data_IF_683512801922
#
_entry.id   IF_683512801922
#
_cell.length_a   1.000
_cell.length_b   1.000
_cell.length_c   1.000
_cell.angle_alpha   90.00
_cell.angle_beta   90.00
_cell.angle_gamma   90.00
#
_symmetry.space_group_name_H-M   'P 1'
#
loop_
_entity.id
_entity.type
_entity.pdbx_description
1 polymer ?
#
# COMPACT_ATOMS: atom_id res chain seq x y z
N UNK A 1 -16.77 21.47 2.05
CA UNK A 1 -17.08 20.37 3.17
C UNK A 1 -15.86 19.32 2.49
N UNK A 2 -14.82 18.99 3.52
CA UNK A 2 -13.37 18.14 2.77
C UNK A 2 -14.14 16.39 3.85
N UNK A 3 -13.82 15.45 2.93
CA UNK A 3 -13.97 13.82 3.42
C UNK A 3 -13.53 13.59 4.67
N UNK A 4 -14.15 13.33 5.41
CA UNK A 4 -13.08 12.90 6.73
C UNK A 4 -11.58 11.66 6.89
N UNK A 5 -12.26 10.63 5.68
CA UNK A 5 -10.77 9.34 5.36
C UNK A 5 -11.41 9.39 4.71
N UNK A 6 -10.01 8.99 3.49
CA UNK A 6 -9.31 8.30 2.83
C UNK A 6 -8.61 7.35 2.89
N UNK A 7 -8.46 6.10 2.32
CA UNK A 7 -7.78 4.95 2.40
C UNK A 7 -7.45 4.20 1.35
N UNK A 8 -5.94 4.31 1.03
CA UNK A 8 -5.47 3.71 -0.15
C UNK A 8 -5.20 2.85 -0.32
N UNK A 9 -5.61 1.60 -1.03
CA UNK A 9 -5.09 -0.04 -1.00
C UNK A 9 -4.32 -0.39 -1.83
N UNK A 10 -2.95 -0.20 -2.09
CA UNK A 10 -2.05 -0.45 -3.10
C UNK A 10 -2.40 0.57 -4.24
N UNK A 11 -2.54 2.25 -4.20
CA UNK A 11 -2.80 2.55 -5.39
C UNK A 11 -2.26 2.21 -6.47
N UNK A 12 -2.85 2.44 -7.60
CA UNK A 12 -2.15 2.04 -9.40
C UNK A 12 -0.72 2.68 -9.05
N UNK A 13 -0.05 2.21 -9.49
CA UNK A 13 1.61 2.79 -10.26
C UNK A 13 1.59 3.20 -11.79
N UNK A 14 1.01 2.14 -12.68
CA UNK A 14 0.87 2.49 -13.97
C UNK A 14 -0.46 3.26 -14.29
N UNK A 15 -0.06 4.16 -15.10
CA UNK A 15 -0.59 5.42 -15.80
C UNK A 15 -0.72 6.86 -14.68
N UNK A 16 -0.37 6.83 -13.46
CA UNK A 16 0.02 7.75 -12.35
C UNK A 16 1.34 8.22 -11.73
N UNK A 17 1.94 7.14 -12.19
CA UNK A 17 3.50 7.88 -12.04
C UNK A 17 4.03 8.92 -12.85
N UNK A 18 3.59 9.66 -13.58
CA UNK A 18 3.84 11.01 -14.32
C UNK A 18 2.67 11.99 -13.96
N UNK A 19 1.77 11.34 -13.20
CA UNK A 19 0.30 12.41 -13.03
C UNK A 19 0.71 13.33 -11.64
N UNK A 20 0.43 14.92 -12.10
CA UNK A 20 0.17 15.58 -10.82
C UNK A 20 -0.43 15.09 -9.65
N UNK A 21 -0.35 15.72 -8.99
CA UNK A 21 -1.05 15.32 -7.15
C UNK A 21 -2.52 15.60 -7.45
N UNK A 22 -3.15 16.20 -8.09
CA UNK A 22 -4.39 16.89 -8.35
C UNK A 22 -4.72 15.58 -9.16
N UNK A 23 -4.36 14.80 -9.94
CA UNK A 23 -4.80 13.46 -10.89
C UNK A 23 -4.55 12.24 -9.97
N UNK A 24 -3.92 12.01 -9.11
CA UNK A 24 -3.24 10.82 -8.63
C UNK A 24 -3.80 10.81 -6.62
N UNK A 25 -3.80 9.99 -6.33
CA UNK A 25 -3.94 10.34 -4.39
C UNK A 25 -3.48 11.11 -3.94
N UNK A 26 -3.82 11.83 -3.12
CA UNK A 26 -3.08 12.61 -2.47
C UNK A 26 -3.38 13.32 -0.68
N UNK A 27 -2.61 13.81 -0.27
CA UNK A 27 -2.81 14.11 1.29
C UNK A 27 -4.17 15.06 1.48
N UNK A 28 -4.17 15.77 0.29
CA UNK A 28 -4.89 17.43 -0.06
C UNK A 28 -6.46 16.73 -0.17
N UNK A 29 -6.80 15.21 -0.23
CA UNK A 29 -8.26 14.74 -0.93
C UNK A 29 -9.23 14.56 0.46
N UNK A 30 -8.82 14.28 1.41
CA UNK A 30 -9.47 14.32 3.03
C UNK A 30 -8.98 14.46 4.18
N UNK A 31 -9.10 14.87 5.12
CA UNK A 31 -8.75 15.22 6.35
C UNK A 31 -7.81 14.73 6.48
N UNK A 32 -7.72 12.97 6.38
CA UNK A 32 -7.01 12.15 7.01
C UNK A 32 -6.83 10.73 5.86
N UNK A 33 -5.74 10.80 5.59
CA UNK A 33 -5.79 10.08 4.14
C UNK A 33 -4.32 8.87 4.41
N UNK A 34 -4.42 7.57 4.93
CA UNK A 34 -4.16 6.15 5.37
C UNK A 34 -3.66 5.73 3.57
N UNK A 35 -2.52 5.02 3.56
CA UNK A 35 -1.99 3.88 2.60
C UNK A 35 -1.38 2.81 2.46
N UNK A 36 -1.60 1.49 1.89
CA UNK A 36 -0.89 0.39 2.18
C UNK A 36 -0.49 0.30 1.22
N UNK A 37 0.76 -0.21 0.98
CA UNK A 37 1.57 -0.39 0.22
C UNK A 37 2.24 -1.71 -0.03
N UNK A 38 1.68 -2.67 -0.92
CA UNK A 38 2.50 -4.11 -0.71
C UNK A 38 2.61 -4.29 -2.06
N UNK A 39 2.49 -3.59 -3.18
CA UNK A 39 3.52 -4.06 -5.12
C UNK A 39 3.82 -2.69 -5.05
N UNK A 40 5.05 -1.97 -4.52
CA UNK A 40 4.91 -1.02 -4.65
C UNK A 40 6.51 -1.20 -5.88
N UNK A 41 6.23 -0.35 -6.89
CA UNK A 41 7.01 -0.58 -7.86
C UNK A 41 6.92 -1.53 -8.95
N UNK A 42 5.41 -2.15 -9.16
CA UNK A 42 4.81 -3.42 -9.82
C UNK A 42 3.34 -2.85 -10.34
N UNK A 43 2.76 -3.06 -9.30
CA UNK A 43 1.57 -2.17 -9.72
C UNK A 43 0.81 -1.34 -8.70
N UNK A 44 1.47 -1.38 -7.46
CA UNK A 44 1.39 -0.27 -6.57
C UNK A 44 2.00 0.79 -6.44
N UNK A 45 1.83 2.04 -6.51
CA UNK A 45 2.41 3.05 -6.48
C UNK A 45 3.67 2.85 -4.79
N UNK A 46 5.11 3.10 -5.38
CA UNK A 46 6.06 3.12 -4.33
C UNK A 46 6.60 3.90 -3.38
N UNK A 47 5.75 5.27 -3.80
CA UNK A 47 6.01 6.43 -2.70
C UNK A 47 4.70 6.40 -2.27
N UNK A 48 5.08 7.60 -0.99
CA UNK A 48 4.04 7.67 -0.22
C UNK A 48 3.15 9.11 -1.03
N UNK A 49 2.09 8.74 -0.57
CA UNK A 49 0.34 9.42 -0.96
C UNK A 49 -0.30 9.86 -0.09
N UNK A 50 -0.18 9.65 1.26
CA UNK A 50 -0.75 9.70 2.15
C UNK A 50 -0.29 10.18 3.64
N UNK A 51 -1.17 10.80 4.37
CA UNK A 51 -0.67 11.32 5.56
C UNK A 51 0.42 10.85 6.58
N UNK A 52 0.01 8.75 6.58
CA UNK A 52 0.66 8.35 6.92
C UNK A 52 0.50 6.88 6.18
N UNK A 53 2.23 6.50 5.39
CA UNK A 53 1.40 5.05 4.41
C UNK A 53 2.61 4.09 5.06
N UNK A 54 2.08 2.76 4.64
CA UNK A 54 2.39 1.68 5.63
C UNK A 54 2.97 0.97 4.47
N UNK A 55 3.97 0.41 4.83
CA UNK A 55 4.60 -0.83 3.88
C UNK A 55 4.60 -1.98 4.95
N UNK A 56 4.26 -2.79 4.74
CA UNK A 56 4.36 -4.77 5.01
C UNK A 56 5.08 -4.84 4.87
N UNK A 57 6.09 -5.85 4.99
CA UNK A 57 7.11 -6.68 4.68
C UNK A 57 7.71 -5.68 3.47
N UNK A 58 8.37 -4.47 3.43
CA UNK A 58 8.80 -3.68 2.76
C UNK A 58 8.01 -2.92 1.69
N UNK A 59 6.47 -3.15 1.62
CA UNK A 59 5.61 -2.61 0.94
C UNK A 59 6.29 -2.97 -0.69
N UNK A 60 6.87 -3.56 -0.83
CA UNK A 60 7.38 -4.14 -2.05
C UNK A 60 6.87 -5.49 -2.97
N UNK A 61 6.60 -6.54 -3.81
CA UNK A 61 6.33 -7.58 -4.15
C UNK A 61 8.06 -8.72 -3.84
N UNK A 62 8.07 -9.69 -3.94
CA UNK A 62 6.85 -10.61 -3.19
C UNK A 62 6.47 -10.75 -1.45
N UNK A 63 4.86 -10.12 -1.98
CA UNK A 63 4.96 -10.44 -0.08
C UNK A 63 4.39 -12.04 0.22
N UNK A 64 4.31 -12.00 1.60
CA UNK A 64 4.82 -13.04 2.37
C UNK A 64 3.35 -14.43 1.84
N UNK A 65 3.67 -15.87 1.33
CA UNK A 65 2.82 -16.41 0.73
C UNK A 65 2.16 -16.37 -0.79
N UNK A 66 2.37 -15.70 -0.80
CA UNK A 66 2.27 -15.18 -2.60
C UNK A 66 2.59 -16.40 -3.40
N UNK A 67 3.91 -16.59 -3.67
CA UNK A 67 4.63 -17.60 -4.27
C UNK A 67 3.88 -19.33 -4.09
N UNK A 68 3.92 -19.34 -2.89
CA UNK A 68 3.47 -21.01 -2.79
C UNK A 68 1.62 -20.40 -2.91
N UNK A 69 1.01 -19.12 -2.67
CA UNK A 69 -0.53 -20.18 -2.74
C UNK A 69 -0.70 -19.48 -4.24
N UNK A 70 -0.03 -18.83 -5.34
CA UNK A 70 -0.44 -19.21 -6.39
C UNK A 70 -0.02 -19.91 -7.71
N UNK A 71 1.55 -20.26 -7.36
CA UNK A 71 1.70 -21.49 -7.57
C UNK A 71 0.81 -22.78 -7.61
N UNK A 72 0.81 -23.06 -6.63
CA UNK A 72 -0.05 -24.24 -6.37
C UNK A 72 -1.29 -24.24 -6.70
N UNK A 73 -1.63 -22.84 -7.29
CA UNK A 73 -3.09 -22.58 -7.55
C UNK A 73 -2.98 -22.82 -9.50
N UNK A 74 -1.71 -23.16 -9.94
CA UNK A 74 -1.12 -23.25 -11.38
C UNK A 74 -1.54 -21.48 -12.06
N UNK A 75 -1.58 -20.35 -11.01
CA UNK A 75 -1.83 -18.94 -11.64
C UNK A 75 -0.37 -18.56 -11.66
N UNK A 76 0.03 -18.98 -12.81
CA UNK A 76 1.93 -18.32 -12.34
C UNK A 76 1.60 -16.57 -12.91
N UNK A 77 0.59 -16.37 -13.57
CA UNK A 77 0.48 -14.92 -13.77
C UNK A 77 -0.35 -14.21 -12.47
N UNK A 78 -0.18 -14.67 -11.47
CA UNK A 78 -1.01 -14.32 -10.35
C UNK A 78 0.04 -13.97 -9.05
N UNK A 79 1.27 -15.23 -9.56
CA UNK A 79 2.29 -14.77 -8.36
C UNK A 79 2.74 -13.53 -9.33
N UNK A 80 2.87 -13.23 -10.62
CA UNK A 80 3.65 -11.83 -10.65
C UNK A 80 2.94 -10.64 -10.77
N UNK A 81 1.76 -10.58 -11.17
CA UNK A 81 0.41 -9.29 -11.38
C UNK A 81 -0.66 -9.51 -10.74
N UNK A 82 -0.52 -9.65 -9.29
CA UNK A 82 -1.77 -9.88 -8.66
C UNK A 82 -1.74 -9.92 -7.01
N UNK A 83 -1.10 -11.20 -6.93
CA UNK A 83 -1.19 -11.21 -5.60
C UNK A 83 -0.39 -10.85 -4.22
N UNK A 84 0.47 -9.80 -4.53
CA UNK A 84 0.73 -8.99 -3.85
C UNK A 84 0.32 -7.89 -3.69
N UNK A 85 -0.39 -6.78 -5.02
CA UNK A 85 -1.20 -5.97 -4.91
C UNK A 85 -2.69 -7.02 -4.26
N UNK A 86 -3.40 -7.67 -4.08
CA UNK A 86 -4.31 -7.93 -3.22
C UNK A 86 -4.26 -8.13 -1.95
N UNK A 87 -2.63 -8.00 -1.33
CA UNK A 87 -2.36 -8.06 0.11
C UNK A 87 -3.00 -6.70 1.11
N UNK A 88 -3.14 -5.72 0.01
CA UNK A 88 -3.37 -4.43 0.60
C UNK A 88 -4.77 -4.37 1.38
N UNK A 89 -5.63 -5.12 0.67
CA UNK A 89 -7.20 -5.17 1.06
C UNK A 89 -7.64 -6.46 2.33
N UNK A 90 -6.48 -7.29 1.92
CA UNK A 90 -6.64 -8.22 2.85
C UNK A 90 -6.27 -8.07 4.19
N UNK A 91 -5.21 -7.06 4.39
CA UNK A 91 -4.63 -6.67 5.62
C UNK A 91 -5.44 -5.52 6.02
N UNK A 92 -6.12 -5.07 5.34
CA UNK A 92 -6.75 -4.21 5.70
C UNK A 92 -7.66 -4.98 6.34
N UNK A 93 -9.02 -5.70 5.85
CA UNK A 93 -10.02 -6.67 6.42
C UNK A 93 -9.32 -7.08 7.84
N UNK A 94 -8.31 -7.77 7.22
CA UNK A 94 -8.31 -8.19 8.96
C UNK A 94 -7.80 -7.76 10.34
N UNK A 95 -7.07 -6.32 10.12
CA UNK A 95 -6.86 -4.88 10.51
C UNK A 95 -8.62 -4.76 11.81
N UNK A 96 -9.68 -4.99 10.89
CA UNK A 96 -10.23 -4.79 11.46
C UNK A 96 -10.98 -5.89 12.36
N UNK A 97 -10.92 -6.97 12.19
CA UNK A 97 -11.07 -8.18 13.00
C UNK A 97 -10.13 -8.26 14.51
N UNK A 98 -8.50 -7.85 14.02
CA UNK A 98 -7.72 -7.62 14.70
C UNK A 98 -6.83 -6.73 15.07
N UNK A 99 -7.79 -5.83 16.17
CA UNK A 99 -6.76 -3.76 16.06
C UNK A 99 -5.67 -4.21 16.44
N UNK A 100 -5.03 -5.27 17.18
CA UNK A 100 -3.55 -4.86 17.85
C UNK A 100 -2.49 -6.13 17.04
N UNK A 101 -3.03 -6.33 16.07
CA UNK A 101 -1.69 -7.63 15.24
C UNK A 101 -1.23 -6.64 13.71
N UNK A 102 -1.38 -5.84 13.82
CA UNK A 102 -0.62 -4.71 12.54
C UNK A 102 -0.17 -3.63 13.54
N UNK A 103 0.73 -3.99 14.37
CA UNK A 103 1.85 -2.81 14.58
C UNK A 103 2.81 -2.27 14.30
N UNK A 104 3.03 -0.83 13.94
CA UNK A 104 3.83 -0.61 12.90
C UNK A 104 4.77 0.68 13.09
N UNK A 105 6.11 0.53 13.40
CA UNK A 105 7.29 1.49 14.00
C UNK A 105 7.00 2.35 12.52
N UNK A 106 7.75 3.55 13.42
CA UNK A 106 7.59 4.70 12.15
C UNK A 106 9.15 4.63 12.02
N UNK A 107 9.31 4.30 10.48
CA UNK A 107 10.57 4.55 10.24
C UNK A 107 10.95 6.07 9.35
N UNK A 108 12.24 6.20 9.43
CA UNK A 108 12.83 7.62 8.98
C UNK A 108 13.51 7.10 7.68
N UNK A 109 13.19 7.37 6.57
CA UNK A 109 13.40 6.83 5.28
C UNK A 109 14.34 8.49 4.75
N UNK A 110 16.05 8.02 4.54
CA UNK A 110 16.74 9.55 4.54
C UNK A 110 16.14 10.68 3.78
N UNK A 111 15.25 10.52 2.56
CA UNK A 111 14.78 11.55 1.49
C UNK A 111 13.21 11.76 1.47
N UNK A 112 12.56 11.65 2.80
CA UNK A 112 10.96 12.03 2.46
C UNK A 112 10.84 13.30 3.61
N UNK A 113 10.42 14.30 2.65
CA UNK A 113 9.98 15.25 2.79
C UNK A 113 8.26 15.38 3.35
N UNK A 114 8.24 14.60 4.48
CA UNK A 114 6.69 15.24 5.50
C UNK A 114 5.67 13.76 5.26
N UNK A 115 5.70 12.81 4.98
CA UNK A 115 4.91 11.36 5.05
C UNK A 115 5.54 10.56 6.15
N UNK A 116 5.06 10.20 7.14
CA UNK A 116 5.05 9.21 8.31
C UNK A 116 5.16 8.01 7.32
N UNK A 117 6.31 7.57 7.56
CA UNK A 117 6.55 5.63 6.94
C UNK A 117 6.18 4.91 7.93
N UNK A 118 5.10 4.07 8.13
CA UNK A 118 5.03 2.65 9.27
C UNK A 118 5.25 1.41 8.35
N UNK A 119 6.72 0.86 9.31
CA UNK A 119 7.05 -0.69 8.38
C UNK A 119 6.30 -1.57 9.71
N UNK A 120 5.96 -2.46 9.43
CA UNK A 120 5.65 -3.76 10.37
C UNK A 120 6.31 -5.14 10.23
#
# INVERSE_FOLDING_TARGET
MKLPRITGLDPAFPLYVFERASQRLSPNDAEFVDVIHTDGGLLGYPWPLGHVDFYPNGGVPLQPGCAQQELSKNRWLGVIIGCSHARAWQYFAESLARPRAFLCDRCENSDDSGSATASS
#
